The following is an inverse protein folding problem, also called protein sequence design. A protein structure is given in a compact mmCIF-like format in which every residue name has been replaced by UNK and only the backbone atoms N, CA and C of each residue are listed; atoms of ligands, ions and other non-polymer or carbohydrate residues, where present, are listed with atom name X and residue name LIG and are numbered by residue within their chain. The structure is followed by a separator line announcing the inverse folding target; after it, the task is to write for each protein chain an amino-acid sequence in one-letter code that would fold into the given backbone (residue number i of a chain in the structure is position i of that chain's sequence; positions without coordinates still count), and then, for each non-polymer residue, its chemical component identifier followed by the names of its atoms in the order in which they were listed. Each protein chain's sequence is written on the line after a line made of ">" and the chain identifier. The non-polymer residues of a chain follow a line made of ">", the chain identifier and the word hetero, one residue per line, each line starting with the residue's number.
data_IF_161139211819
#
_entry.id   IF_161139211819
#
_cell.length_a   1.000
_cell.length_b   1.000
_cell.length_c   1.000
_cell.angle_alpha   90.00
_cell.angle_beta   90.00
_cell.angle_gamma   90.00
#
_symmetry.space_group_name_H-M   'P 1'
#
loop_
_entity.id
_entity.type
_entity.pdbx_description
1 polymer ?
#
# COMPACT_ATOMS: atom_id res chain seq x y z
N UNK A 1 -48.50 53.01 -34.26
CA UNK A 1 -47.08 52.17 -34.39
C UNK A 1 -47.56 50.73 -34.93
N UNK A 2 -48.39 50.02 -34.48
CA UNK A 2 -48.90 48.92 -34.84
C UNK A 2 -49.56 48.67 -35.32
N UNK A 3 -50.57 49.57 -36.21
CA UNK A 3 -51.02 49.71 -37.44
C UNK A 3 -50.59 49.91 -38.66
N UNK A 4 -48.84 50.31 -38.24
CA UNK A 4 -48.02 50.56 -39.35
C UNK A 4 -47.02 49.33 -39.99
N UNK A 5 -46.78 49.16 -38.54
CA UNK A 5 -46.24 47.71 -38.33
C UNK A 5 -46.40 46.71 -39.56
N UNK A 6 -47.91 46.01 -39.13
CA UNK A 6 -48.78 45.09 -39.91
C UNK A 6 -49.00 45.25 -41.16
N UNK A 7 -48.73 47.01 -41.19
CA UNK A 7 -48.81 47.46 -43.17
C UNK A 7 -47.78 46.66 -44.03
N UNK A 8 -45.99 46.69 -43.18
CA UNK A 8 -45.23 46.00 -43.39
C UNK A 8 -44.94 44.43 -43.44
N UNK A 9 -45.51 43.92 -42.42
CA UNK A 9 -45.30 42.57 -42.40
C UNK A 9 -46.34 41.80 -40.62
N UNK A 10 -47.43 41.08 -41.21
CA UNK A 10 -48.14 40.59 -40.03
C UNK A 10 -47.07 39.78 -38.46
N UNK A 11 -45.94 39.54 -39.04
CA UNK A 11 -44.86 39.01 -38.56
C UNK A 11 -44.76 39.95 -37.51
N UNK A 12 -44.87 41.27 -37.65
CA UNK A 12 -44.38 42.41 -36.66
C UNK A 12 -44.91 42.84 -35.59
N UNK A 13 -44.72 43.13 -34.60
CA UNK A 13 -45.32 43.22 -33.25
C UNK A 13 -44.89 44.31 -32.60
N UNK A 14 -45.78 45.13 -32.82
CA UNK A 14 -45.04 46.35 -31.86
C UNK A 14 -45.15 46.31 -29.87
N UNK A 15 -43.91 45.95 -29.68
CA UNK A 15 -44.34 45.65 -28.03
C UNK A 15 -44.07 47.26 -27.50
N UNK A 16 -45.04 47.47 -26.29
CA UNK A 16 -45.16 48.56 -25.55
C UNK A 16 -43.41 48.73 -25.00
N UNK A 17 -43.00 50.21 -24.95
CA UNK A 17 -41.75 51.20 -24.56
C UNK A 17 -41.85 50.90 -23.29
N UNK A 18 -40.53 49.97 -22.34
CA UNK A 18 -40.46 50.24 -21.12
C UNK A 18 -39.31 50.13 -20.66
N UNK A 19 -39.66 51.36 -19.52
CA UNK A 19 -38.17 51.69 -19.02
C UNK A 19 -37.07 50.42 -18.43
N UNK A 20 -35.89 50.76 -18.81
CA UNK A 20 -34.75 49.47 -18.87
C UNK A 20 -34.60 49.39 -17.86
N UNK A 21 -35.18 49.87 -16.46
CA UNK A 21 -35.00 49.95 -14.77
C UNK A 21 -36.01 48.72 -14.73
N UNK A 22 -37.47 49.11 -15.24
CA UNK A 22 -38.59 48.25 -15.41
C UNK A 22 -38.58 46.95 -16.02
N UNK A 23 -37.74 46.96 -16.97
CA UNK A 23 -37.82 45.91 -17.91
C UNK A 23 -36.38 44.64 -16.99
N UNK A 24 -35.47 45.08 -16.63
CA UNK A 24 -34.65 44.08 -15.71
C UNK A 24 -35.28 44.02 -14.11
N UNK A 25 -36.56 44.82 -13.38
CA UNK A 25 -37.24 44.44 -12.57
C UNK A 25 -37.98 43.01 -12.96
N UNK A 26 -38.65 43.03 -14.05
CA UNK A 26 -39.35 42.17 -14.72
C UNK A 26 -38.71 41.04 -15.00
N UNK A 27 -37.45 40.83 -15.43
CA UNK A 27 -36.77 39.83 -16.01
C UNK A 27 -36.26 39.23 -14.59
N UNK A 28 -35.69 40.13 -13.49
CA UNK A 28 -35.27 38.83 -12.22
C UNK A 28 -36.06 38.67 -11.47
N UNK A 29 -37.77 39.40 -11.88
CA UNK A 29 -39.16 38.40 -10.97
C UNK A 29 -39.44 37.58 -11.98
N UNK A 30 -39.32 37.38 -12.91
CA UNK A 30 -39.32 35.89 -13.43
C UNK A 30 -40.76 36.59 -14.13
N UNK A 31 -41.25 37.51 -14.85
CA UNK A 31 -42.71 38.21 -15.07
C UNK A 31 -42.84 37.32 -16.29
N UNK A 32 -43.42 36.47 -16.39
CA UNK A 32 -44.19 35.44 -17.95
C UNK A 32 -44.09 36.00 -19.14
N UNK A 33 -44.66 37.69 -19.28
CA UNK A 33 -44.52 38.11 -20.44
C UNK A 33 -43.26 38.41 -21.12
N UNK A 34 -42.36 38.47 -20.25
CA UNK A 34 -41.10 38.94 -20.32
C UNK A 34 -40.40 37.52 -20.57
N UNK A 35 -40.44 37.01 -19.88
CA UNK A 35 -39.96 35.28 -20.25
C UNK A 35 -40.33 35.00 -21.64
N UNK A 36 -41.46 35.06 -22.28
CA UNK A 36 -41.67 34.64 -23.25
C UNK A 36 -41.73 35.23 -24.69
N UNK A 37 -41.31 37.08 -24.41
CA UNK A 37 -40.91 37.74 -25.23
C UNK A 37 -39.05 37.53 -25.14
N UNK A 38 -38.84 37.01 -24.36
CA UNK A 38 -37.13 37.11 -24.73
C UNK A 38 -37.02 36.04 -25.33
N UNK A 39 -37.48 34.47 -24.71
CA UNK A 39 -37.64 33.50 -25.51
C UNK A 39 -37.84 33.36 -27.17
N UNK A 40 -39.00 33.62 -27.45
CA UNK A 40 -39.80 33.70 -29.05
C UNK A 40 -39.28 35.21 -30.20
N UNK A 41 -38.70 35.95 -29.36
CA UNK A 41 -38.43 37.25 -29.80
C UNK A 41 -37.61 36.95 -30.71
N UNK A 42 -37.60 37.76 -31.48
CA UNK A 42 -36.38 37.57 -32.89
C UNK A 42 -36.18 39.11 -32.91
N UNK A 43 -35.12 39.85 -32.48
CA UNK A 43 -34.89 41.43 -32.46
C UNK A 43 -34.66 41.73 -34.26
N UNK A 44 -35.03 42.53 -34.72
CA UNK A 44 -35.03 43.43 -36.16
C UNK A 44 -34.21 44.29 -36.14
N UNK A 45 -34.05 45.11 -34.79
CA UNK A 45 -32.90 45.72 -34.59
C UNK A 45 -32.19 45.63 -33.51
N UNK A 46 -31.22 45.53 -32.75
CA UNK A 46 -30.61 45.52 -31.27
C UNK A 46 -29.43 46.10 -31.55
N UNK A 47 -29.12 47.03 -30.44
CA UNK A 47 -27.59 47.56 -30.21
C UNK A 47 -27.10 46.73 -28.69
N UNK A 48 -27.13 45.25 -28.98
CA UNK A 48 -26.44 44.43 -27.65
C UNK A 48 -27.24 44.59 -26.93
N UNK A 49 -28.53 44.74 -26.27
CA UNK A 49 -29.34 44.62 -25.43
C UNK A 49 -29.98 43.07 -25.27
N UNK A 50 -30.44 42.88 -26.39
CA UNK A 50 -32.09 41.78 -26.03
C UNK A 50 -30.78 40.61 -26.62
N UNK A 51 -29.95 40.40 -27.86
CA UNK A 51 -29.22 38.95 -27.50
C UNK A 51 -28.25 38.50 -26.72
N UNK A 52 -27.85 39.14 -25.70
CA UNK A 52 -27.37 39.18 -24.56
C UNK A 52 -28.21 38.26 -23.45
N UNK A 53 -29.45 38.85 -23.14
CA UNK A 53 -30.29 38.44 -22.56
C UNK A 53 -30.88 37.02 -22.77
N UNK A 54 -31.28 36.62 -24.39
CA UNK A 54 -31.50 35.85 -24.79
C UNK A 54 -30.70 34.98 -24.56
N UNK A 55 -29.57 35.05 -24.70
CA UNK A 55 -28.20 33.97 -24.21
C UNK A 55 -28.33 33.46 -22.62
N UNK A 56 -28.51 34.33 -22.31
CA UNK A 56 -28.54 34.34 -20.61
C UNK A 56 -29.65 33.64 -20.09
N UNK A 57 -30.83 33.24 -21.06
CA UNK A 57 -32.03 32.98 -21.03
C UNK A 57 -32.04 31.63 -21.27
N UNK A 58 -31.31 31.28 -22.57
CA UNK A 58 -31.00 29.95 -22.64
C UNK A 58 -30.43 29.09 -22.14
N UNK A 59 -28.91 29.87 -21.42
CA UNK A 59 -27.95 29.45 -20.48
C UNK A 59 -28.21 28.79 -19.69
N UNK A 60 -29.87 29.28 -19.09
CA UNK A 60 -30.59 28.68 -17.96
C UNK A 60 -29.93 30.01 -16.96
N UNK A 61 -29.09 31.01 -17.31
CA UNK A 61 -29.16 31.97 -16.23
C UNK A 61 -29.49 33.20 -15.18
N UNK A 62 -31.20 32.73 -16.17
CA UNK A 62 -32.14 34.06 -15.60
C UNK A 62 -33.17 32.97 -14.71
N UNK A 63 -33.42 33.27 -13.83
CA UNK A 63 -34.34 32.44 -12.79
C UNK A 63 -35.22 33.17 -12.70
N UNK A 64 -36.71 32.40 -12.09
CA UNK A 64 -36.73 31.19 -12.03
C UNK A 64 -37.22 30.95 -13.52
N UNK A 65 -36.58 30.55 -15.15
CA UNK A 65 -36.81 30.02 -15.84
C UNK A 65 -36.91 28.43 -16.14
N UNK A 66 -38.15 28.12 -17.43
CA UNK A 66 -37.92 27.26 -17.52
C UNK A 66 -36.11 26.06 -18.09
N UNK A 67 -35.63 26.75 -18.60
CA UNK A 67 -33.93 26.33 -19.07
C UNK A 67 -33.25 26.39 -17.78
N UNK A 68 -33.77 27.76 -16.48
CA UNK A 68 -32.87 27.11 -15.22
C UNK A 68 -33.25 26.11 -14.70
N UNK A 69 -34.45 25.60 -14.90
CA UNK A 69 -35.13 24.14 -14.21
C UNK A 69 -34.34 22.92 -14.60
N UNK A 70 -34.32 22.99 -15.72
CA UNK A 70 -33.74 22.07 -17.20
C UNK A 70 -31.82 21.93 -16.56
N UNK A 71 -31.31 23.32 -16.87
CA UNK A 71 -29.74 23.07 -15.69
C UNK A 71 -29.94 22.73 -14.77
N UNK A 72 -30.66 22.94 -14.15
CA UNK A 72 -30.57 22.45 -12.04
C UNK A 72 -30.83 20.96 -12.19
N UNK A 73 -31.55 19.97 -13.20
CA UNK A 73 -32.27 19.01 -12.96
C UNK A 73 -31.32 18.01 -13.60
N UNK A 74 -30.69 18.48 -14.90
CA UNK A 74 -29.69 17.80 -15.50
C UNK A 74 -28.33 17.40 -14.56
N UNK A 75 -27.96 18.79 -13.95
CA UNK A 75 -26.77 18.16 -13.08
C UNK A 75 -26.77 17.28 -11.71
N UNK A 76 -28.28 16.50 -11.36
CA UNK A 76 -28.32 15.71 -10.71
C UNK A 76 -27.84 14.18 -10.88
N UNK A 77 -28.44 13.59 -12.22
CA UNK A 77 -27.83 12.58 -12.75
C UNK A 77 -26.41 12.77 -12.92
N UNK A 78 -25.86 13.68 -13.46
CA UNK A 78 -24.43 14.24 -13.76
C UNK A 78 -23.13 13.89 -12.63
N UNK A 79 -24.27 14.00 -11.75
CA UNK A 79 -22.76 14.15 -10.32
C UNK A 79 -23.11 12.56 -9.58
N UNK A 80 -24.44 12.02 -9.79
CA UNK A 80 -24.48 10.39 -9.42
C UNK A 80 -23.73 9.45 -9.92
N UNK A 81 -23.87 10.15 -11.26
CA UNK A 81 -22.35 9.07 -12.44
C UNK A 81 -20.88 9.28 -11.81
N UNK A 82 -20.94 10.89 -11.46
CA UNK A 82 -19.34 10.78 -11.12
C UNK A 82 -18.89 10.26 -9.87
N UNK A 83 -19.72 10.36 -8.79
CA UNK A 83 -19.64 9.16 -7.91
C UNK A 83 -19.74 7.75 -7.58
N UNK A 84 -20.69 7.34 -8.80
CA UNK A 84 -20.34 5.81 -8.93
C UNK A 84 -19.20 5.46 -10.07
N UNK A 85 -18.66 6.33 -10.89
CA UNK A 85 -17.24 6.06 -11.56
C UNK A 85 -15.66 6.48 -10.44
N UNK A 86 -16.40 7.44 -9.25
CA UNK A 86 -15.20 7.71 -8.88
C UNK A 86 -14.55 6.80 -7.87
N UNK A 87 -16.16 5.89 -6.86
CA UNK A 87 -15.91 5.31 -6.31
C UNK A 87 -15.10 3.54 -7.09
N UNK A 88 -15.17 3.61 -8.04
CA UNK A 88 -14.35 2.29 -8.58
C UNK A 88 -12.98 2.37 -8.47
N UNK A 89 -12.77 3.57 -9.08
CA UNK A 89 -11.26 3.84 -9.19
C UNK A 89 -10.34 4.20 -7.90
N UNK A 90 -11.31 4.81 -7.06
CA UNK A 90 -10.19 4.98 -5.79
C UNK A 90 -10.14 4.24 -5.11
N UNK A 91 -11.14 2.71 -4.94
CA UNK A 91 -10.99 2.03 -3.88
C UNK A 91 -10.14 0.81 -4.66
N UNK A 92 -10.20 0.60 -6.08
CA UNK A 92 -9.55 -0.45 -6.02
C UNK A 92 -8.58 -0.12 -6.39
N UNK A 93 -7.80 0.90 -6.82
CA UNK A 93 -6.65 1.80 -6.99
C UNK A 93 -5.95 1.36 -5.69
N UNK A 94 -6.44 2.23 -4.35
CA UNK A 94 -5.38 1.83 -3.28
C UNK A 94 -5.37 0.76 -2.96
N UNK A 95 -6.86 -0.42 -3.00
CA UNK A 95 -6.57 -1.89 -2.22
C UNK A 95 -5.73 -2.88 -2.82
N UNK A 96 -5.76 -2.48 -4.83
CA UNK A 96 -4.69 -3.12 -5.54
C UNK A 96 -3.22 -2.68 -4.92
N UNK A 97 -2.61 -1.26 -4.65
CA UNK A 97 -1.24 -1.07 -4.49
C UNK A 97 -1.22 -1.21 -3.46
N UNK A 98 -1.68 -0.97 -1.97
CA UNK A 98 -2.10 -1.47 -0.70
C UNK A 98 -1.20 -3.10 -0.62
N UNK A 99 -2.31 -3.99 -1.52
CA UNK A 99 -1.89 -5.71 -1.66
C UNK A 99 -0.62 -5.69 -1.93
N UNK A 100 -0.03 -5.09 -3.43
CA UNK A 100 1.06 -5.43 -4.45
C UNK A 100 2.02 -4.75 -3.54
N UNK A 101 1.84 -3.90 -3.00
CA UNK A 101 3.39 -3.40 -2.57
C UNK A 101 3.67 -3.92 -1.07
N UNK A 102 2.60 -4.04 -0.22
CA UNK A 102 3.21 -5.51 0.99
C UNK A 102 3.71 -6.43 0.50
N UNK A 103 3.19 -7.15 -0.34
CA UNK A 103 3.62 -8.50 -0.79
C UNK A 103 4.98 -8.42 -1.46
N UNK A 104 5.62 -7.43 -2.58
CA UNK A 104 6.48 -7.16 -2.59
C UNK A 104 7.67 -6.89 -1.67
N UNK A 105 7.34 -5.87 -0.35
CA UNK A 105 7.77 -5.59 0.77
C UNK A 105 8.26 -6.96 1.73
N UNK A 106 7.26 -7.64 1.90
CA UNK A 106 7.86 -9.30 2.34
C UNK A 106 8.66 -10.37 1.70
N UNK A 107 8.84 -9.95 0.18
CA UNK A 107 10.01 -10.77 -0.90
C UNK A 107 10.92 -10.10 -0.61
N UNK A 108 11.11 -8.77 -0.68
CA UNK A 108 12.14 -7.96 -0.94
C UNK A 108 13.04 -8.29 0.60
N UNK A 109 12.15 -8.71 2.15
CA UNK A 109 12.45 -8.66 2.95
C UNK A 109 13.12 -10.60 3.01
N UNK A 110 12.99 -10.69 2.10
CA UNK A 110 13.73 -12.59 1.92
C UNK A 110 14.39 -12.09 1.05
N UNK A 111 14.92 -11.02 0.66
CA UNK A 111 16.03 -11.01 -0.28
C UNK A 111 15.77 -11.43 -1.87
N UNK A 112 14.03 -11.07 -1.88
CA UNK A 112 13.99 -11.46 -3.78
C UNK A 112 13.43 -10.13 -4.49
N UNK A 113 14.18 -10.06 -5.86
CA UNK A 113 13.79 -8.85 -6.44
C UNK A 113 11.79 -8.61 -6.11
N UNK A 114 11.64 -7.06 -6.21
CA UNK A 114 9.91 -7.27 -6.11
C UNK A 114 9.43 -7.74 -7.56
N UNK A 115 7.98 -8.36 -7.65
CA UNK A 115 7.62 -8.55 -8.79
C UNK A 115 6.78 -7.38 -9.38
N UNK A 116 7.22 -7.60 -10.94
CA UNK A 116 5.97 -6.94 -11.89
C UNK A 116 4.29 -7.15 -11.50
N UNK A 117 3.28 -7.03 -11.03
CA UNK A 117 1.85 -6.82 -10.82
C UNK A 117 1.75 -8.11 -11.45
N UNK A 118 1.47 -8.57 -12.70
CA UNK A 118 1.08 -9.30 -13.33
C UNK A 118 2.29 -11.37 -12.67
N UNK A 119 2.84 -10.95 -12.32
CA UNK A 119 3.58 -11.59 -11.39
C UNK A 119 3.29 -12.20 -10.00
N UNK A 120 3.12 -11.00 -9.36
CA UNK A 120 3.43 -10.92 -8.15
C UNK A 120 2.67 -11.94 -6.97
N UNK A 121 1.19 -12.51 -7.65
CA UNK A 121 0.24 -13.87 -7.21
C UNK A 121 1.51 -14.71 -7.17
N UNK A 122 2.00 -14.92 -8.83
CA UNK A 122 2.62 -16.58 -8.73
C UNK A 122 4.01 -16.35 -7.94
N UNK A 123 4.77 -15.21 -7.54
CA UNK A 123 6.21 -15.05 -6.91
C UNK A 123 5.36 -14.94 -4.96
N UNK A 124 3.85 -14.89 -4.64
CA UNK A 124 3.21 -14.84 -3.69
C UNK A 124 3.54 -16.54 -3.15
N UNK A 125 2.54 -16.99 -4.28
CA UNK A 125 2.74 -18.44 -4.17
C UNK A 125 4.02 -19.33 -4.08
N UNK A 126 4.94 -19.05 -4.98
CA UNK A 126 6.26 -19.46 -5.10
C UNK A 126 7.48 -19.46 -3.90
N UNK A 127 7.23 -18.40 -3.25
CA UNK A 127 8.33 -18.06 -2.03
C UNK A 127 7.45 -17.91 -0.85
N UNK A 128 5.63 -17.78 -0.72
CA UNK A 128 5.40 -17.54 0.63
C UNK A 128 4.13 -18.81 0.62
N UNK A 129 3.88 -19.08 0.26
CA UNK A 129 2.68 -20.60 0.09
C UNK A 129 3.54 -21.43 0.06
N UNK A 130 4.06 -22.37 -0.91
CA UNK A 130 4.96 -23.33 -0.93
C UNK A 130 5.80 -23.33 0.59
N UNK A 131 6.19 -22.71 1.02
CA UNK A 131 6.81 -22.58 2.49
C UNK A 131 6.02 -22.54 3.43
N UNK A 132 4.80 -22.42 3.36
CA UNK A 132 3.95 -22.43 4.47
C UNK A 132 3.71 -21.23 5.18
N UNK A 133 4.49 -20.14 4.86
CA UNK A 133 4.52 -18.76 5.15
C UNK A 133 2.94 -18.00 5.39
N UNK A 134 2.21 -18.56 4.36
CA UNK A 134 1.16 -17.88 3.64
C UNK A 134 0.13 -18.77 2.99
N UNK A 135 -0.74 -18.72 3.45
CA UNK A 135 -2.07 -19.80 2.70
C UNK A 135 -2.49 -18.79 1.82
N UNK A 136 -2.76 -20.00 0.87
CA UNK A 136 -3.24 -19.84 -0.91
C UNK A 136 -4.64 -18.22 -1.00
N UNK A 137 -5.30 -18.68 0.31
CA UNK A 137 -6.21 -17.61 -0.37
C UNK A 137 -5.66 -16.10 -0.15
N UNK A 138 -5.07 -15.79 0.25
CA UNK A 138 -4.08 -14.90 -0.04
C UNK A 138 -3.51 -14.59 -0.84
N UNK A 139 -2.36 -15.33 -1.72
CA UNK A 139 -2.51 -15.32 -2.92
C UNK A 139 -3.46 -14.95 -3.92
N UNK A 140 -4.80 -15.63 -3.99
CA UNK A 140 -5.95 -15.88 -4.63
C UNK A 140 -6.52 -14.42 -4.24
N UNK A 141 -6.37 -13.59 -3.12
CA UNK A 141 -7.16 -12.36 -3.01
C UNK A 141 -6.46 -11.51 -3.83
N UNK A 142 -4.93 -11.41 -3.80
CA UNK A 142 -3.65 -10.88 -4.69
C UNK A 142 -4.21 -10.83 -6.05
N UNK A 143 -3.81 -11.64 -6.53
CA UNK A 143 -4.41 -12.11 -8.26
C UNK A 143 -5.76 -11.38 -8.73
N UNK A 144 -6.77 -11.92 -7.89
CA UNK A 144 -8.16 -11.75 -8.20
C UNK A 144 -8.44 -9.85 -8.51
N UNK A 145 -7.31 -8.74 -7.46
CA UNK A 145 -7.38 -7.66 -7.27
C UNK A 145 -6.46 -7.31 -8.37
N UNK A 146 -5.85 -7.62 -8.64
CA UNK A 146 -4.86 -7.47 -9.96
C UNK A 146 -5.57 -7.20 -11.17
N UNK A 147 -6.21 -8.73 -11.29
CA UNK A 147 -7.50 -8.63 -12.83
C UNK A 147 -8.27 -7.51 -12.29
N UNK A 148 -8.95 -7.17 -11.11
CA UNK A 148 -10.11 -6.18 -11.01
C UNK A 148 -9.24 -5.19 -11.69
N UNK A 149 -8.25 -4.48 -11.08
CA UNK A 149 -7.65 -3.63 -11.33
C UNK A 149 -7.56 -3.34 -13.27
N UNK A 150 -7.32 -4.18 -13.55
CA UNK A 150 -7.05 -4.58 -15.34
C UNK A 150 -8.05 -4.04 -16.01
N UNK A 151 -9.11 -4.99 -15.28
CA UNK A 151 -10.66 -4.76 -15.50
C UNK A 151 -11.23 -3.07 -15.82
N UNK A 152 -11.12 -2.83 -14.69
CA UNK A 152 -11.33 -1.09 -14.58
C UNK A 152 -10.38 -0.34 -15.13
N UNK A 153 -9.11 -0.37 -15.30
CA UNK A 153 -8.60 0.31 -16.47
C UNK A 153 -9.05 0.14 -17.83
N UNK A 154 -9.19 -0.94 -18.31
CA UNK A 154 -9.61 -1.46 -19.46
C UNK A 154 -11.44 -0.86 -19.88
N UNK A 155 -11.92 -0.35 -18.80
CA UNK A 155 -13.31 0.34 -18.59
C UNK A 155 -14.36 -1.10 -19.08
N UNK A 156 -14.11 -1.89 -18.50
CA UNK A 156 -15.00 -3.27 -18.64
C UNK A 156 -16.21 -3.52 -17.64
N UNK A 157 -15.59 -3.12 -16.41
CA UNK A 157 -16.09 -2.96 -15.16
C UNK A 157 -16.85 -1.47 -15.07
N UNK A 158 -18.49 -1.71 -15.04
CA UNK A 158 -19.62 -0.23 -15.17
C UNK A 158 -19.95 -0.35 -13.75
N UNK A 159 -20.07 -0.86 -13.34
CA UNK A 159 -20.50 -0.56 -12.03
C UNK A 159 -19.49 -0.99 -10.50
N UNK A 160 -19.71 -0.63 -9.52
CA UNK A 160 -19.51 -1.55 -8.01
C UNK A 160 -20.17 -1.02 -7.23
N UNK A 161 -21.01 -2.35 -6.47
CA UNK A 161 -21.67 -2.45 -5.49
C UNK A 161 -21.25 -1.49 -4.30
N UNK A 162 -21.72 -0.92 -3.43
CA UNK A 162 -21.31 -0.40 -2.09
C UNK A 162 -20.29 -1.89 -1.11
N UNK A 163 -21.13 -2.86 -0.99
CA UNK A 163 -21.00 -4.15 -0.83
C UNK A 163 -19.49 -4.56 -1.09
N UNK A 164 -19.00 -4.57 -2.39
CA UNK A 164 -17.59 -5.17 -2.83
C UNK A 164 -17.16 -4.39 -2.69
N UNK A 165 -17.27 -2.94 -2.68
CA UNK A 165 -15.84 -2.12 -2.16
C UNK A 165 -15.85 -2.02 -0.66
N UNK A 166 -16.16 -2.52 0.36
CA UNK A 166 -16.75 -2.59 1.56
C UNK A 166 -15.65 -4.00 1.87
N UNK A 167 -15.98 -5.07 0.66
CA UNK A 167 -15.50 -6.58 0.75
C UNK A 167 -13.99 -6.32 0.72
N UNK A 168 -13.74 -5.33 -0.52
CA UNK A 168 -12.15 -5.11 -0.87
C UNK A 168 -11.69 -4.25 -0.13
N UNK A 169 -12.14 -3.56 0.48
CA UNK A 169 -11.31 -2.77 1.61
C UNK A 169 -10.78 -4.06 2.85
N UNK A 170 -11.74 -4.58 3.60
CA UNK A 170 -11.54 -5.84 4.62
C UNK A 170 -10.20 -7.11 3.78
N UNK A 171 -10.48 -7.14 2.68
CA UNK A 171 -9.72 -8.17 1.94
C UNK A 171 -7.99 -7.80 2.27
N UNK A 172 -8.12 -6.14 1.89
CA UNK A 172 -6.70 -5.70 1.63
C UNK A 172 -6.03 -5.13 3.12
N UNK A 173 -7.12 -5.02 4.27
CA UNK A 173 -6.77 -4.93 5.35
C UNK A 173 -6.01 -5.99 6.29
N UNK A 174 -6.86 -6.92 5.44
CA UNK A 174 -6.20 -8.08 6.16
C UNK A 174 -5.23 -9.04 5.71
N UNK A 175 -4.90 -8.36 4.66
CA UNK A 175 -3.99 -8.87 3.42
C UNK A 175 -2.50 -8.19 4.29
N UNK A 176 -2.87 -6.74 4.06
CA UNK A 176 -1.62 -5.76 4.38
C UNK A 176 -1.14 -6.34 6.54
N UNK A 177 -2.03 -6.45 6.99
CA UNK A 177 -1.62 -7.27 7.98
C UNK A 177 -0.63 -8.56 8.63
N UNK A 178 -1.21 -9.70 7.57
CA UNK A 178 -0.66 -10.35 7.69
C UNK A 178 0.87 -10.05 6.83
N UNK A 179 1.03 -9.39 5.99
CA UNK A 179 2.37 -9.23 5.47
C UNK A 179 3.09 -8.79 6.29
N UNK A 180 2.59 -7.07 7.23
CA UNK A 180 3.04 -6.93 8.35
C UNK A 180 4.02 -8.02 9.32
N UNK A 181 2.66 -8.70 9.86
CA UNK A 181 3.14 -9.98 10.59
C UNK A 181 4.03 -10.96 10.08
N UNK A 182 4.40 -11.44 8.89
CA UNK A 182 5.34 -12.10 7.68
C UNK A 182 7.05 -11.83 8.55
N UNK A 183 6.59 -10.03 8.41
CA UNK A 183 8.15 -9.66 8.29
C UNK A 183 8.57 -9.89 9.88
N UNK A 184 7.78 -9.67 10.58
CA UNK A 184 7.98 -9.78 12.15
C UNK A 184 8.70 -11.43 11.93
N UNK A 185 7.50 -12.40 11.44
CA UNK A 185 7.69 -13.87 11.90
C UNK A 185 9.12 -13.86 11.03
N UNK A 186 9.49 -13.43 9.82
CA UNK A 186 11.27 -13.88 9.60
C UNK A 186 12.08 -13.28 9.83
N UNK A 187 12.04 -11.95 10.80
CA UNK A 187 13.04 -11.44 11.11
C UNK A 187 13.64 -12.48 12.77
N UNK A 188 12.31 -13.02 13.09
CA UNK A 188 12.99 -13.88 14.07
C UNK A 188 13.19 -14.86 13.95
N UNK A 189 12.92 -15.75 12.66
CA UNK A 189 13.43 -16.65 12.76
C UNK A 189 14.93 -17.05 11.93
N UNK A 190 15.47 -15.52 11.37
CA UNK A 190 16.39 -15.42 10.71
C UNK A 190 17.56 -14.98 11.72
N UNK A 191 17.09 -14.45 13.10
CA UNK A 191 17.77 -14.13 14.50
C UNK A 191 18.37 -15.50 14.90
N UNK A 192 17.26 -16.61 15.18
CA UNK A 192 16.97 -17.69 15.66
C UNK A 192 18.22 -18.49 15.18
N UNK A 193 17.93 -18.65 13.72
CA UNK A 193 18.85 -19.37 13.05
C UNK A 193 20.22 -18.89 12.60
N UNK A 194 20.75 -17.74 12.98
CA UNK A 194 22.22 -17.05 13.38
C UNK A 194 22.58 -17.30 14.44
N UNK A 195 21.72 -17.29 15.84
CA UNK A 195 22.28 -17.42 17.07
C UNK A 195 22.70 -19.16 17.43
N UNK A 196 21.70 -20.24 16.81
CA UNK A 196 21.75 -21.29 16.88
C UNK A 196 22.90 -21.77 16.28
N UNK A 197 23.12 -21.59 14.78
CA UNK A 197 24.21 -21.58 14.06
C UNK A 197 25.83 -21.23 14.26
N UNK A 198 25.45 -19.96 15.00
CA UNK A 198 26.63 -19.38 15.84
C UNK A 198 27.57 -19.98 16.62
N UNK A 199 26.62 -20.80 17.56
CA UNK A 199 26.61 -21.16 18.92
C UNK A 199 27.02 -23.18 18.67
N UNK A 200 26.35 -23.52 17.65
CA UNK A 200 26.82 -25.04 16.96
C UNK A 200 28.06 -24.83 16.69
N UNK A 201 28.37 -23.96 15.67
CA UNK A 201 30.05 -24.03 15.12
C UNK A 201 31.07 -23.38 15.85
N UNK A 202 30.34 -22.81 17.06
CA UNK A 202 31.42 -22.41 17.71
C UNK A 202 31.60 -23.34 19.31
N UNK A 203 30.66 -24.45 19.71
CA UNK A 203 30.67 -25.67 20.12
C UNK A 203 31.68 -26.47 19.59
N UNK A 204 31.63 -26.77 18.56
CA UNK A 204 31.97 -27.68 17.74
C UNK A 204 33.50 -27.62 17.40
N UNK A 205 33.61 -26.40 17.17
CA UNK A 205 35.04 -26.04 17.49
C UNK A 205 35.48 -26.25 18.56
N UNK A 206 35.34 -25.84 19.68
CA UNK A 206 35.62 -26.56 20.76
C UNK A 206 35.50 -27.45 21.14
N UNK A 207 34.98 -28.53 20.55
CA UNK A 207 34.80 -29.71 21.01
C UNK A 207 36.11 -30.14 20.27
N UNK A 208 36.47 -29.96 19.09
CA UNK A 208 37.45 -30.32 18.04
C UNK A 208 38.78 -30.17 18.60
N UNK A 209 39.27 -29.10 19.25
CA UNK A 209 40.47 -28.38 19.77
C UNK A 209 40.09 -29.55 20.96
N UNK A 210 39.58 -29.31 21.68
CA UNK A 210 39.53 -30.68 22.85
C UNK A 210 40.05 -31.77 22.78
N UNK A 211 39.15 -32.65 21.60
CA UNK A 211 39.39 -33.58 21.22
C UNK A 211 40.78 -34.18 21.07
N UNK A 212 41.47 -33.28 19.79
CA UNK A 212 42.91 -32.86 19.33
C UNK A 212 43.83 -32.82 20.56
N UNK A 213 43.59 -32.40 21.74
CA UNK A 213 44.79 -32.51 22.47
C UNK A 213 44.10 -33.13 23.07
N UNK A 214 43.75 -34.37 22.95
CA UNK A 214 43.68 -35.56 24.18
C UNK A 214 42.61 -35.51 25.22
N UNK A 215 41.90 -34.02 25.63
CA UNK A 215 41.37 -33.70 27.11
C UNK A 215 39.97 -33.91 26.13
N UNK A 216 38.84 -35.03 26.01
CA UNK A 216 37.51 -35.00 25.99
C UNK A 216 36.73 -34.46 27.20
N UNK A 217 35.42 -33.60 26.45
CA UNK A 217 34.65 -33.52 27.77
C UNK A 217 34.09 -34.18 28.39
N UNK A 218 34.06 -34.30 29.67
CA UNK A 218 33.63 -35.38 30.86
C UNK A 218 31.88 -35.24 30.54
N UNK A 219 31.25 -36.36 30.46
CA UNK A 219 29.82 -36.83 30.41
C UNK A 219 28.69 -35.84 31.12
N UNK A 220 29.12 -35.34 32.21
CA UNK A 220 28.42 -34.66 32.63
C UNK A 220 29.00 -33.16 33.03
N UNK A 221 29.99 -32.85 32.02
CA UNK A 221 30.68 -31.43 32.46
C UNK A 221 30.11 -30.36 30.98
N UNK A 222 29.84 -29.36 31.52
CA UNK A 222 29.64 -28.02 30.27
C UNK A 222 30.88 -27.79 29.63
N UNK A 223 30.42 -27.42 28.33
CA UNK A 223 31.65 -27.11 27.48
C UNK A 223 32.09 -26.22 27.72
N UNK A 224 31.68 -25.18 28.56
CA UNK A 224 32.34 -23.92 29.30
C UNK A 224 32.97 -24.43 29.94
N UNK A 225 33.12 -25.07 31.00
CA UNK A 225 34.12 -25.54 32.24
C UNK A 225 34.66 -26.22 31.32
N UNK A 226 35.28 -27.06 30.20
CA UNK A 226 36.35 -27.56 30.02
C UNK A 226 37.21 -26.67 28.79
N UNK A 227 35.97 -25.95 28.32
CA UNK A 227 36.91 -24.59 27.47
C UNK A 227 38.13 -23.95 28.42
N UNK A 228 37.10 -23.53 29.69
CA UNK A 228 38.21 -22.60 30.23
C UNK A 228 38.84 -23.17 30.79
N UNK A 229 39.13 -24.67 31.66
CA UNK A 229 40.06 -25.48 31.83
C UNK A 229 41.34 -25.65 31.02
N UNK A 230 40.86 -26.22 30.17
CA UNK A 230 42.27 -26.73 29.23
C UNK A 230 42.67 -25.47 27.89
N UNK A 231 41.89 -25.02 27.61
CA UNK A 231 41.98 -23.79 26.43
C UNK A 231 42.45 -22.25 27.00
N UNK A 232 41.59 -21.90 27.86
CA UNK A 232 41.70 -20.70 28.23
C UNK A 232 42.96 -20.24 29.43
N UNK A 233 42.64 -20.84 30.52
CA UNK A 233 43.67 -21.26 31.81
C UNK A 233 44.95 -21.48 31.26
N UNK A 234 45.26 -22.33 30.27
CA UNK A 234 46.61 -22.46 29.85
C UNK A 234 47.11 -21.19 28.48
N UNK A 235 46.44 -20.52 28.59
CA UNK A 235 47.04 -19.55 27.58
C UNK A 235 46.78 -19.52 26.07
N UNK A 236 46.17 -20.42 25.89
CA UNK A 236 46.21 -20.79 24.17
C UNK A 236 45.31 -20.35 23.24
N UNK A 237 44.00 -20.25 24.14
CA UNK A 237 42.93 -18.96 23.55
C UNK A 237 42.49 -17.88 24.87
N UNK A 238 42.46 -17.07 23.92
CA UNK A 238 41.86 -15.94 24.96
C UNK A 238 40.34 -15.87 25.60
N UNK A 239 40.13 -15.34 26.78
CA UNK A 239 39.28 -15.34 27.73
C UNK A 239 38.06 -14.80 26.90
N UNK A 240 38.27 -13.77 26.26
CA UNK A 240 37.23 -13.31 25.24
C UNK A 240 36.50 -14.34 24.69
N UNK A 241 37.01 -15.47 24.38
CA UNK A 241 36.19 -16.52 23.47
C UNK A 241 35.49 -17.14 24.34
N UNK A 242 35.37 -17.38 25.70
CA UNK A 242 35.08 -17.96 26.33
C UNK A 242 33.50 -17.18 26.69
N UNK A 243 33.71 -15.90 27.05
CA UNK A 243 32.66 -14.56 26.68
C UNK A 243 31.58 -14.69 25.94
N UNK A 244 32.22 -14.87 24.70
CA UNK A 244 31.47 -15.13 23.52
C UNK A 244 30.47 -16.67 23.69
N UNK A 245 31.45 -17.91 24.17
CA UNK A 245 30.58 -18.79 24.35
C UNK A 245 29.27 -18.82 25.30
N UNK A 246 29.57 -18.23 26.30
CA UNK A 246 28.50 -17.92 27.26
C UNK A 246 27.23 -16.80 27.11
N UNK A 247 27.87 -15.87 26.65
CA UNK A 247 26.61 -14.95 25.87
C UNK A 247 26.24 -15.55 24.91
N UNK A 248 26.42 -16.71 23.48
CA UNK A 248 26.02 -17.33 23.00
C UNK A 248 24.99 -18.23 23.17
N UNK A 249 24.90 -18.86 24.87
CA UNK A 249 24.23 -19.93 25.70
C UNK A 249 23.04 -18.87 26.24
N UNK A 250 23.37 -17.76 26.78
CA UNK A 250 22.38 -16.80 27.40
C UNK A 250 21.79 -16.51 26.03
N UNK A 251 22.21 -15.84 24.85
CA UNK A 251 20.72 -15.60 23.72
C UNK A 251 20.01 -17.14 23.30
N UNK A 252 20.87 -18.29 23.39
CA UNK A 252 20.01 -19.24 23.36
C UNK A 252 19.07 -19.38 23.97
N UNK A 253 19.45 -18.98 25.25
CA UNK A 253 18.35 -19.22 26.25
C UNK A 253 17.16 -18.10 25.92
N UNK A 254 17.62 -17.25 25.25
CA UNK A 254 16.07 -16.23 25.08
C UNK A 254 15.35 -16.50 24.07
N UNK A 255 16.39 -17.32 22.90
CA UNK A 255 15.24 -18.11 21.34
C UNK A 255 14.27 -18.79 22.14
N UNK A 256 14.91 -19.82 23.14
CA UNK A 256 14.05 -21.03 23.89
C UNK A 256 12.34 -20.02 24.48
N UNK A 257 12.84 -19.30 25.28
CA UNK A 257 12.08 -18.75 25.58
C UNK A 257 11.31 -17.66 24.75
N UNK A 258 11.25 -17.14 23.53
CA UNK A 258 10.79 -16.76 22.43
C UNK A 258 11.10 -15.06 22.36
N UNK A 259 11.75 -14.56 23.22
CA UNK A 259 12.75 -13.40 23.16
C UNK A 259 13.48 -12.79 22.57
N UNK A 260 13.84 -13.78 21.59
CA UNK A 260 15.21 -13.39 20.52
C UNK A 260 14.98 -11.86 20.62
N UNK A 261 14.06 -11.13 20.13
CA UNK A 261 13.49 -9.47 19.53
C UNK A 261 14.64 -8.99 21.04
N UNK A 262 14.38 -9.19 21.83
CA UNK A 262 14.65 -8.01 22.85
C UNK A 262 16.39 -7.63 22.57
N UNK A 263 16.71 -9.25 21.66
CA UNK A 263 18.38 -8.61 21.37
C UNK A 263 18.69 -7.68 20.37
N UNK A 264 19.33 -6.63 20.47
CA UNK A 264 20.10 -5.85 19.50
C UNK A 264 20.42 -6.69 18.28
N UNK A 265 20.38 -6.78 17.01
CA UNK A 265 21.00 -7.47 15.71
C UNK A 265 22.29 -7.36 15.55
N UNK A 266 23.05 -6.20 15.87
CA UNK A 266 23.91 -6.05 15.61
C UNK A 266 24.88 -6.53 16.53
N UNK A 267 24.54 -6.35 17.86
CA UNK A 267 25.27 -7.45 19.12
C UNK A 267 25.20 -9.19 18.37
N UNK A 268 23.96 -9.79 17.63
CA UNK A 268 23.58 -11.12 17.12
C UNK A 268 25.02 -11.75 15.90
N UNK A 269 24.98 -10.43 15.24
CA UNK A 269 25.93 -10.37 14.01
C UNK A 269 27.45 -9.86 14.51
N UNK A 270 27.74 -9.53 15.79
CA UNK A 270 29.17 -9.07 16.08
C UNK A 270 29.31 -10.60 17.21
N UNK A 271 28.29 -10.71 17.29
CA UNK A 271 29.29 -12.96 18.54
C UNK A 271 29.00 -13.84 16.54
N UNK A 272 28.79 -13.08 15.96
CA UNK A 272 28.38 -14.22 14.47
C UNK A 272 30.01 -14.22 13.90
N UNK A 273 30.42 -12.68 14.08
CA UNK A 273 31.51 -12.33 13.64
C UNK A 273 33.16 -13.14 14.84
N UNK A 274 32.55 -12.81 15.74
CA UNK A 274 33.57 -13.44 17.06
C UNK A 274 33.81 -14.95 16.70
N UNK A 275 32.46 -15.49 16.29
CA UNK A 275 32.28 -17.26 16.25
C UNK A 275 33.52 -17.51 14.88
N UNK A 276 33.41 -16.61 13.86
CA UNK A 276 34.44 -16.77 12.58
C UNK A 276 36.04 -16.91 12.68
N UNK A 277 36.09 -15.62 14.08
CA UNK A 277 37.41 -15.13 14.37
C UNK A 277 38.00 -16.36 14.81
N UNK A 278 37.51 -16.51 16.13
CA UNK A 278 37.64 -18.25 16.92
C UNK A 278 38.06 -19.24 16.03
N UNK A 279 37.34 -20.06 14.91
CA UNK A 279 37.65 -20.84 13.92
C UNK A 279 38.73 -20.66 13.47
N UNK A 280 39.30 -19.12 13.14
CA UNK A 280 40.67 -18.75 13.00
C UNK A 280 41.74 -19.28 13.58
N UNK A 281 41.69 -18.66 14.86
CA UNK A 281 42.40 -18.69 16.12
C UNK A 281 42.33 -20.40 16.44
N UNK A 282 41.47 -21.23 16.40
CA UNK A 282 41.58 -22.55 16.64
C UNK A 282 42.16 -22.75 15.54
N UNK A 283 42.22 -22.67 14.46
CA UNK A 283 42.98 -23.39 13.34
C UNK A 283 44.36 -23.29 13.45
N UNK A 284 44.80 -22.10 14.52
CA UNK A 284 46.50 -21.63 14.51
C UNK A 284 47.01 -22.90 15.85
N UNK A 285 46.08 -23.27 16.39
CA UNK A 285 46.37 -24.09 17.93
C UNK A 285 46.61 -25.33 17.47
N UNK A 286 45.68 -25.66 16.57
CA UNK A 286 45.25 -27.46 16.46
C UNK A 286 46.46 -27.65 15.52
N UNK A 287 47.24 -26.68 14.64
CA UNK A 287 48.70 -26.69 13.86
C UNK A 287 49.87 -26.73 14.62
N UNK A 288 49.77 -25.90 15.78
CA UNK A 288 51.05 -26.00 17.10
C UNK A 288 51.05 -27.21 18.06
N UNK A 289 50.05 -27.47 17.99
CA UNK A 289 49.73 -29.54 19.22
C UNK A 289 49.56 -30.51 17.97
N UNK A 290 49.77 -30.18 16.94
CA UNK A 290 50.24 -31.57 15.97
C UNK A 290 51.86 -31.80 15.63
N UNK A 291 52.56 -30.84 16.17
CA UNK A 291 53.81 -30.78 16.64
C UNK A 291 54.74 -30.64 17.78
#
# INVERSE_FOLDING_TARGET
>A
LDAIAKKCSKQLSVQQPYLLTEFWAMVRDGHPIVFNFIREGVPVFDKDIFLPIKRLLQMGEIKPSKEAVEKYIERGPKRIRRVENAKIYMVVEDCYYAMLESAQAVLMFLGKSPPRPPEAADAVRKYLVKTEFLDESYAKDLEDIINLRKMVEHKRVRSISGKDVDEWIKKAKRFVKTMQKLIVKIEILKREGIIEKSYMIMNETVLTLLKAMKKPVKRDEPVSAAFERYLVKPGLISEKYLEVLNELERMRKLVKEGKVMELPKEQILMHREYVRKFIREAGKVMRKSMH
#
